data_IF_081244139564
#
_entry.id   IF_081244139564
#
_cell.length_a   1.000
_cell.length_b   1.000
_cell.length_c   1.000
_cell.angle_alpha   90.00
_cell.angle_beta   90.00
_cell.angle_gamma   90.00
#
_symmetry.space_group_name_H-M   'P 1'
#
loop_
_entity.id
_entity.type
_entity.pdbx_description
1 polymer ?
#
# COMPACT_ATOMS: atom_id res chain seq x y z
N UNK A 1 -12.34 7.31 15.26
CA UNK A 1 -12.72 7.07 14.05
C UNK A 1 -11.78 8.19 13.51
N UNK A 2 -11.81 9.02 13.30
CA UNK A 2 -11.18 10.14 12.67
C UNK A 2 -9.48 10.36 13.05
N UNK A 3 -8.72 10.56 14.14
CA UNK A 3 -7.45 9.98 14.82
C UNK A 3 -6.93 8.25 14.36
N UNK A 4 -7.78 7.80 14.46
CA UNK A 4 -7.45 6.51 13.53
C UNK A 4 -7.34 6.44 11.99
N UNK A 5 -8.31 7.14 11.33
CA UNK A 5 -8.38 7.18 9.90
C UNK A 5 -6.86 8.23 9.44
N UNK A 6 -6.83 8.94 10.36
CA UNK A 6 -5.25 9.93 9.78
C UNK A 6 -4.34 8.91 10.24
N UNK A 7 -4.21 8.38 11.34
CA UNK A 7 -3.15 7.37 11.73
C UNK A 7 -3.00 6.26 11.26
N UNK A 8 -4.13 5.54 10.45
CA UNK A 8 -4.07 4.73 9.95
C UNK A 8 -3.47 4.66 8.31
N UNK A 9 -3.90 5.81 7.95
CA UNK A 9 -2.79 6.26 6.56
C UNK A 9 -1.66 6.83 6.51
N UNK A 10 -1.13 7.34 8.08
CA UNK A 10 0.19 7.72 8.02
C UNK A 10 0.98 6.06 7.98
N UNK A 11 0.81 4.96 8.95
CA UNK A 11 1.07 3.67 9.01
C UNK A 11 1.13 2.81 7.82
N UNK A 12 0.17 3.42 7.15
CA UNK A 12 0.60 2.89 5.45
C UNK A 12 1.57 3.59 4.69
N UNK A 13 1.61 4.79 4.86
CA UNK A 13 2.51 5.49 4.01
C UNK A 13 4.02 5.73 4.68
N UNK A 14 4.39 5.16 5.90
CA UNK A 14 5.60 5.71 6.53
C UNK A 14 6.83 4.50 6.20
N UNK A 15 5.93 3.67 5.13
CA UNK A 15 7.12 2.44 4.58
C UNK A 15 7.75 3.23 3.56
N UNK A 16 7.64 4.04 2.76
CA UNK A 16 8.54 4.79 2.02
C UNK A 16 9.12 6.03 2.66
N UNK A 17 10.48 6.45 2.06
CA UNK A 17 11.36 7.33 2.43
C UNK A 17 10.82 8.74 2.26
N UNK A 18 10.14 9.86 3.12
CA UNK A 18 9.32 10.98 2.78
C UNK A 18 10.31 11.89 3.17
N UNK A 19 9.65 13.05 2.48
CA UNK A 19 10.54 14.56 2.66
C UNK A 19 10.82 14.61 4.25
N UNK A 20 9.68 15.01 4.75
CA UNK A 20 9.14 15.26 6.15
C UNK A 20 8.15 14.86 6.53
N UNK A 21 7.43 14.85 7.91
CA UNK A 21 6.11 14.46 8.35
C UNK A 21 5.35 15.82 7.90
N UNK A 22 6.13 16.69 7.86
CA UNK A 22 5.44 18.29 8.13
C UNK A 22 4.92 18.14 6.21
N UNK A 23 5.57 17.82 5.35
CA UNK A 23 5.29 17.77 4.21
C UNK A 23 4.20 16.62 3.39
N UNK A 24 3.62 15.71 4.23
CA UNK A 24 2.69 15.39 4.31
C UNK A 24 1.37 15.88 3.85
N UNK A 25 0.89 15.47 2.79
CA UNK A 25 -0.57 16.27 2.97
C UNK A 25 -2.12 15.70 2.70
N UNK A 26 -2.79 15.75 2.55
CA UNK A 26 -3.90 14.67 2.98
C UNK A 26 -4.94 15.45 2.07
N UNK A 27 -5.80 14.40 1.29
CA UNK A 27 -7.43 14.43 1.05
C UNK A 27 -8.15 14.05 2.27
N UNK A 28 -9.51 14.40 2.33
CA UNK A 28 -10.11 14.17 3.02
C UNK A 28 -11.50 14.03 3.06
N UNK A 29 -12.39 12.71 2.96
CA UNK A 29 -13.64 12.13 2.64
C UNK A 29 -14.38 12.06 3.22
N UNK A 30 -15.71 12.71 3.41
CA UNK A 30 -16.63 12.78 4.88
C UNK A 30 -17.81 11.99 4.24
N UNK A 31 -18.02 11.03 5.03
CA UNK A 31 -19.32 10.44 4.29
C UNK A 31 -20.25 10.36 5.13
N UNK A 32 -21.08 11.07 5.63
CA UNK A 32 -21.69 10.81 7.04
C UNK A 32 -23.49 11.09 6.57
N UNK A 33 -24.02 10.35 7.64
CA UNK A 33 -25.85 10.81 7.95
C UNK A 33 -26.67 11.96 8.45
N UNK A 34 -25.62 12.94 8.11
CA UNK A 34 -25.68 14.61 8.89
C UNK A 34 -26.95 15.08 9.40
N UNK A 35 -27.79 14.69 8.77
CA UNK A 35 -29.43 15.51 8.87
C UNK A 35 -29.95 14.08 9.86
N UNK A 36 -29.39 12.81 10.75
CA UNK A 36 -29.90 11.73 11.07
C UNK A 36 -29.24 12.83 12.23
N UNK A 37 -30.49 11.96 13.25
CA UNK A 37 -30.16 12.42 14.84
C UNK A 37 -28.92 12.22 15.43
N UNK A 38 -28.03 13.03 15.79
CA UNK A 38 -26.84 13.05 16.64
C UNK A 38 -25.74 12.76 15.29
N UNK A 39 -26.01 12.35 14.55
CA UNK A 39 -24.46 12.49 13.32
C UNK A 39 -23.78 14.05 12.83
N UNK A 40 -24.72 14.90 12.25
CA UNK A 40 -24.26 16.13 12.35
C UNK A 40 -23.48 16.69 13.40
N UNK A 41 -23.48 16.53 14.94
CA UNK A 41 -22.83 16.67 16.53
C UNK A 41 -21.46 15.38 16.07
N UNK A 42 -21.75 14.49 15.82
CA UNK A 42 -20.62 13.42 15.35
C UNK A 42 -19.86 13.82 14.63
N UNK A 43 -20.01 13.97 13.35
CA UNK A 43 -19.16 14.62 12.45
C UNK A 43 -18.58 16.20 13.06
N UNK A 44 -19.30 17.23 13.76
CA UNK A 44 -18.27 18.36 14.12
C UNK A 44 -17.14 18.03 15.28
N UNK A 45 -17.41 16.85 16.14
CA UNK A 45 -16.71 16.27 17.12
C UNK A 45 -15.37 15.32 16.11
N UNK A 46 -15.67 15.36 15.15
CA UNK A 46 -14.93 14.08 14.25
C UNK A 46 -13.68 15.36 13.40
N UNK A 47 -14.63 16.40 13.05
CA UNK A 47 -13.95 17.51 12.27
C UNK A 47 -13.03 18.30 13.44
N UNK A 48 -13.36 18.77 14.78
CA UNK A 48 -12.12 19.13 15.96
C UNK A 48 -10.65 18.03 16.02
N UNK A 49 -11.34 16.74 16.25
CA UNK A 49 -10.61 15.90 16.72
C UNK A 49 -9.55 15.71 15.36
N UNK A 50 -10.26 15.58 14.09
CA UNK A 50 -8.85 15.64 12.98
C UNK A 50 -8.48 16.81 12.62
N UNK A 51 -8.63 18.31 13.09
CA UNK A 51 -8.01 19.45 12.80
C UNK A 51 -6.91 19.32 14.16
N UNK A 52 -6.94 19.26 15.06
CA UNK A 52 -6.11 19.14 16.21
C UNK A 52 -5.14 18.01 15.87
N UNK A 53 -5.11 16.91 15.52
CA UNK A 53 -4.37 15.79 15.21
C UNK A 53 -3.43 16.56 14.13
N UNK A 54 -3.95 16.99 12.94
CA UNK A 54 -3.64 17.34 12.05
C UNK A 54 -2.30 18.44 12.29
N UNK A 55 -3.32 19.38 13.00
CA UNK A 55 -2.28 20.49 13.55
C UNK A 55 -1.19 20.17 14.42
N UNK A 56 -0.86 19.53 15.49
CA UNK A 56 0.31 18.73 16.10
C UNK A 56 1.19 17.78 15.59
N UNK A 57 0.89 17.34 14.15
CA UNK A 57 1.70 16.26 13.41
C UNK A 57 2.18 17.58 12.17
N UNK A 58 1.79 18.50 12.21
CA UNK A 58 2.00 19.40 10.88
C UNK A 58 1.75 18.78 9.80
N UNK A 59 0.33 17.99 9.56
CA UNK A 59 0.12 17.53 7.98
C UNK A 59 -0.82 18.47 7.90
N UNK A 60 -1.58 19.00 6.70
CA UNK A 60 -2.47 19.64 6.19
C UNK A 60 -3.51 18.89 5.38
N UNK A 61 -4.51 18.78 5.49
CA UNK A 61 -5.67 18.67 4.43
C UNK A 61 -5.53 20.02 3.59
N UNK A 62 -5.01 19.51 2.12
CA UNK A 62 -5.09 20.00 1.21
C UNK A 62 -6.33 19.97 -0.24
N UNK A 63 -7.08 18.89 0.24
CA UNK A 63 -8.24 18.40 -0.74
C UNK A 63 -9.19 17.42 -0.21
N UNK A 64 -10.54 17.49 -0.50
CA UNK A 64 -11.43 16.66 -0.32
C UNK A 64 -12.79 16.45 -0.28
N UNK A 65 -13.68 15.93 -0.16
CA UNK A 65 -15.40 16.14 -0.39
C UNK A 65 -15.96 15.36 0.66
N UNK A 66 -17.60 15.97 0.26
CA UNK A 66 -18.58 15.58 1.27
C UNK A 66 -19.65 15.02 0.69
N UNK A 67 -20.43 13.52 1.75
CA UNK A 67 -21.65 13.14 0.78
C UNK A 67 -22.00 12.92 2.35
N UNK A 68 -23.23 13.99 2.54
CA UNK A 68 -23.68 14.28 4.05
C UNK A 68 -24.97 13.47 4.07
N UNK A 69 -25.68 12.95 2.65
CA UNK A 69 -26.68 11.54 2.49
C UNK A 69 -26.73 10.27 2.44
N UNK A 70 -26.07 9.92 3.59
CA UNK A 70 -25.41 8.52 3.59
C UNK A 70 -26.36 7.74 4.39
N UNK A 71 -27.74 7.40 3.75
CA UNK A 71 -28.91 7.03 4.14
C UNK A 71 -30.05 6.27 3.36
N UNK A 72 -30.52 5.36 3.10
CA UNK A 72 -31.37 4.55 2.12
C UNK A 72 -32.59 4.47 3.05
N UNK A 73 -34.01 5.25 2.24
CA UNK A 73 -35.25 4.34 3.19
C UNK A 73 -35.81 3.36 2.08
N UNK A 74 -35.86 1.87 2.19
CA UNK A 74 -36.57 1.17 1.59
C UNK A 74 -37.01 0.14 2.78
N UNK A 75 -38.33 -0.30 1.95
CA UNK A 75 -39.44 -0.97 2.48
C UNK A 75 -39.69 -0.32 3.53
N UNK A 76 -39.68 0.77 4.04
CA UNK A 76 -40.72 1.11 5.48
C UNK A 76 -39.28 1.11 6.65
N UNK A 77 -38.31 0.95 6.12
CA UNK A 77 -36.73 1.09 7.04
C UNK A 77 -35.87 1.71 6.52
N UNK A 78 -35.42 2.48 7.34
CA UNK A 78 -33.57 3.47 6.88
C UNK A 78 -33.05 2.76 7.81
N UNK A 79 -32.10 2.71 6.90
CA UNK A 79 -30.38 2.34 6.62
C UNK A 79 -29.52 2.92 6.46
N UNK A 80 -29.07 3.61 7.40
CA UNK A 80 -27.78 4.52 7.33
C UNK A 80 -26.29 4.03 7.25
N UNK A 81 -25.55 4.20 6.97
CA UNK A 81 -24.12 3.99 7.24
C UNK A 81 -23.63 4.84 8.27
N UNK A 82 -22.77 4.11 9.13
CA UNK A 82 -21.71 4.61 10.13
C UNK A 82 -21.03 6.09 8.99
N UNK A 83 -21.04 7.15 10.11
CA UNK A 83 -20.12 8.35 9.82
C UNK A 83 -18.87 7.54 9.55
N UNK A 84 -18.45 7.94 8.41
CA UNK A 84 -16.74 7.30 8.02
C UNK A 84 -15.98 8.47 7.58
N UNK A 85 -14.70 8.21 7.04
CA UNK A 85 -13.78 9.45 6.99
C UNK A 85 -12.90 8.50 6.40
N UNK A 86 -12.74 8.93 5.15
CA UNK A 86 -11.77 8.44 4.22
C UNK A 86 -10.43 9.29 3.96
N UNK A 87 -9.06 9.11 4.57
CA UNK A 87 -8.09 10.14 4.90
C UNK A 87 -6.85 9.02 3.59
N UNK A 88 -6.72 9.97 2.42
CA UNK A 88 -5.71 9.57 1.55
C UNK A 88 -4.31 10.77 1.53
N UNK A 89 -3.57 10.11 2.64
CA UNK A 89 -2.47 10.95 2.44
C UNK A 89 -1.37 10.20 1.53
N UNK A 90 -0.47 11.65 1.31
CA UNK A 90 0.60 11.58 0.18
C UNK A 90 1.46 12.76 0.53
N UNK A 91 2.67 12.37 -0.18
CA UNK A 91 4.00 12.95 0.52
C UNK A 91 5.14 12.71 -0.96
N UNK A 92 6.29 13.62 -0.60
CA UNK A 92 7.29 13.02 -1.95
C UNK A 92 8.21 12.23 -1.31
N UNK A 93 8.61 11.24 -2.35
CA UNK A 93 9.18 10.37 -1.97
C UNK A 93 10.77 10.48 -2.19
N UNK A 94 11.93 10.73 -2.13
CA UNK A 94 13.33 11.53 -2.95
C UNK A 94 13.86 10.18 -3.04
N UNK A 95 14.11 9.28 -2.57
CA UNK A 95 14.14 7.71 -2.99
C UNK A 95 13.35 6.69 -2.76
N UNK A 96 13.12 6.14 -4.04
CA UNK A 96 11.72 5.27 -4.12
C UNK A 96 12.44 4.14 -4.14
N UNK A 97 14.35 3.99 -4.32
CA UNK A 97 14.45 2.55 -3.90
C UNK A 97 14.83 2.24 -2.68
N UNK A 98 14.47 2.90 -1.22
CA UNK A 98 14.35 2.78 0.20
C UNK A 98 13.10 2.54 0.27
N UNK A 99 12.13 2.23 -0.10
CA UNK A 99 10.77 1.52 -0.12
C UNK A 99 10.36 0.17 0.68
N UNK A 100 9.91 0.03 1.60
CA UNK A 100 9.99 -1.27 2.51
C UNK A 100 8.44 -1.84 2.11
N UNK A 101 8.60 -3.03 2.60
CA UNK A 101 7.09 -4.11 1.67
C UNK A 101 7.11 -4.68 2.61
N UNK A 102 5.43 -5.78 3.20
CA UNK A 102 5.40 -6.92 4.16
C UNK A 102 6.00 -8.00 3.76
N UNK A 103 6.76 -7.76 2.51
CA UNK A 103 7.64 -9.17 2.06
C UNK A 103 8.59 -9.41 2.84
N UNK A 104 8.43 -10.55 3.64
CA UNK A 104 9.66 -10.79 4.49
C UNK A 104 10.90 -11.88 4.01
N UNK A 105 12.20 -11.35 4.25
CA UNK A 105 13.20 -11.68 3.16
C UNK A 105 14.62 -11.84 3.95
N UNK A 106 14.09 -12.04 4.82
CA UNK A 106 15.63 -12.29 5.68
C UNK A 106 15.79 -13.88 6.38
N UNK A 107 14.77 -14.63 6.05
CA UNK A 107 14.29 -15.45 6.38
C UNK A 107 15.08 -16.12 8.03
N UNK A 108 15.88 -17.14 8.11
CA UNK A 108 16.69 -17.06 9.72
C UNK A 108 17.21 -16.05 10.69
N UNK A 109 17.84 -14.52 10.07
CA UNK A 109 18.30 -14.02 10.06
C UNK A 109 17.03 -12.87 10.82
N UNK A 110 16.30 -12.76 10.18
CA UNK A 110 15.04 -12.29 10.39
C UNK A 110 14.30 -12.33 11.91
N UNK A 111 14.54 -11.12 12.60
CA UNK A 111 13.56 -11.18 13.85
C UNK A 111 12.44 -10.18 13.54
N UNK A 112 11.47 -10.67 14.26
CA UNK A 112 10.01 -9.68 14.56
C UNK A 112 9.86 -8.86 15.32
N UNK A 113 9.50 -7.18 15.28
CA UNK A 113 9.36 -6.43 16.40
C UNK A 113 8.33 -5.83 16.14
N UNK A 114 7.37 -5.61 17.18
CA UNK A 114 6.09 -5.27 17.69
C UNK A 114 6.86 -3.81 17.84
N UNK A 115 5.84 -2.64 17.13
CA UNK A 115 6.18 -1.20 17.22
C UNK A 115 4.59 -1.13 18.18
N UNK A 116 4.36 -0.81 19.10
CA UNK A 116 2.70 -0.52 19.99
C UNK A 116 2.52 0.87 20.45
N UNK A 117 1.87 1.92 19.23
CA UNK A 117 1.12 3.20 19.69
C UNK A 117 0.58 2.91 20.44
N UNK A 118 -0.68 1.94 21.18
CA UNK A 118 -1.81 1.67 22.34
C UNK A 118 -1.23 1.86 22.87
N UNK A 119 0.11 1.89 23.57
CA UNK A 119 0.88 2.11 25.18
C UNK A 119 0.53 0.32 26.01
N UNK A 120 -0.12 -0.17 24.97
CA UNK A 120 -0.32 -2.10 25.68
C UNK A 120 -1.71 -2.15 25.71
N UNK A 121 -2.68 -1.07 25.53
CA UNK A 121 -4.00 -1.51 25.17
C UNK A 121 -4.28 -2.22 23.84
N UNK A 122 -4.99 -2.89 24.54
CA UNK A 122 -5.83 -3.78 23.56
C UNK A 122 -7.53 -3.63 23.48
N UNK A 123 -8.04 -2.63 22.71
CA UNK A 123 -9.35 -2.65 22.18
C UNK A 123 -10.28 -2.98 21.33
N UNK A 124 -11.40 -3.37 21.11
CA UNK A 124 -11.94 -4.69 20.24
C UNK A 124 -12.90 -4.21 19.87
N UNK A 125 -13.40 -2.62 20.09
CA UNK A 125 -14.90 -2.28 19.59
C UNK A 125 -14.50 -1.44 18.29
N UNK A 126 -15.68 -1.97 17.79
CA UNK A 126 -15.63 -2.13 15.90
C UNK A 126 -14.51 -2.98 15.41
N UNK A 127 -14.48 -3.71 15.77
CA UNK A 127 -13.51 -4.79 15.29
C UNK A 127 -13.78 -5.68 14.41
N UNK A 128 -12.85 -6.34 13.05
CA UNK A 128 -13.46 -6.67 12.38
C UNK A 128 -13.78 -8.09 12.92
N UNK A 129 -12.98 -8.62 14.25
CA UNK A 129 -13.25 -9.78 14.90
C UNK A 129 -14.80 -9.65 15.43
N UNK A 130 -15.21 -8.56 16.30
CA UNK A 130 -16.51 -8.37 16.99
C UNK A 130 -17.50 -8.44 15.32
N UNK A 131 -16.76 -7.78 14.44
CA UNK A 131 -18.18 -7.99 13.59
C UNK A 131 -18.47 -9.07 12.63
N UNK A 132 -17.61 -10.40 12.62
CA UNK A 132 -17.63 -11.40 12.20
C UNK A 132 -18.67 -12.02 13.55
N UNK A 133 -18.39 -11.38 14.60
CA UNK A 133 -19.45 -12.03 15.76
C UNK A 133 -20.74 -11.19 15.95
N UNK A 134 -21.53 -10.66 14.61
CA UNK A 134 -22.16 -9.95 14.65
C UNK A 134 -22.46 -8.64 15.86
N UNK A 135 -21.13 -8.07 16.46
CA UNK A 135 -21.00 -7.72 17.70
C UNK A 135 -20.66 -6.16 17.29
N UNK A 136 -20.41 -5.31 18.11
CA UNK A 136 -19.93 -3.76 17.76
C UNK A 136 -18.85 -3.64 19.00
N UNK A 137 -18.86 -4.60 19.90
CA UNK A 137 -18.21 -4.09 21.17
C UNK A 137 -18.21 -2.84 22.05
N UNK A 138 -17.45 -2.43 23.09
CA UNK A 138 -17.59 -1.34 23.71
C UNK A 138 -16.52 0.09 23.27
N UNK A 139 -15.41 -0.44 23.48
CA UNK A 139 -14.45 0.61 23.81
C UNK A 139 -13.25 0.49 22.35
N UNK A 140 -13.58 1.36 21.72
CA UNK A 140 -12.99 1.26 20.08
C UNK A 140 -11.38 1.91 20.50
N UNK A 141 -10.42 1.30 19.56
CA UNK A 141 -9.09 2.19 19.39
C UNK A 141 -9.31 3.52 18.91
N UNK A 142 -7.69 4.39 19.37
CA UNK A 142 -7.74 5.74 19.57
C UNK A 142 -5.89 5.83 19.94
N UNK A 143 -5.38 6.48 19.14
CA UNK A 143 -4.34 7.43 19.16
C UNK A 143 -3.90 8.60 19.36
N UNK A 144 -2.67 9.07 19.55
CA UNK A 144 -2.26 10.13 19.74
C UNK A 144 -1.10 11.12 18.90
N UNK A 145 -1.64 12.24 18.51
CA UNK A 145 -0.45 12.56 18.24
C UNK A 145 1.22 12.57 18.21
N UNK A 146 1.49 12.38 19.68
CA UNK A 146 2.79 11.93 20.03
C UNK A 146 3.17 10.75 19.80
N UNK A 147 2.59 9.83 19.44
CA UNK A 147 2.98 8.22 19.36
C UNK A 147 2.71 8.22 17.61
N UNK A 148 2.05 8.63 16.70
CA UNK A 148 2.31 8.92 15.90
C UNK A 148 3.54 9.43 15.23
N UNK A 149 4.33 10.91 15.65
CA UNK A 149 5.02 12.03 15.46
C UNK A 149 6.27 10.65 16.33
N UNK A 150 6.63 10.21 16.51
CA UNK A 150 7.63 9.20 17.40
C UNK A 150 7.87 8.02 16.22
N UNK A 151 6.76 7.74 16.52
CA UNK A 151 6.95 6.18 15.21
C UNK A 151 7.04 6.84 14.04
N UNK A 152 6.60 7.97 12.86
CA UNK A 152 7.13 8.52 11.91
C UNK A 152 8.70 9.08 11.80
N UNK A 153 9.26 9.44 12.69
CA UNK A 153 10.64 9.75 13.01
C UNK A 153 11.30 8.44 12.89
N UNK A 154 11.05 7.58 14.30
CA UNK A 154 11.77 6.70 14.11
C UNK A 154 12.43 5.69 12.95
N UNK A 155 10.81 5.24 12.32
CA UNK A 155 10.97 4.39 10.98
C UNK A 155 11.33 5.44 9.65
N UNK A 156 11.18 6.57 9.66
CA UNK A 156 11.85 7.39 8.69
C UNK A 156 13.47 7.37 8.89
N UNK A 157 14.02 7.19 10.13
CA UNK A 157 15.64 7.63 10.71
C UNK A 157 15.92 5.87 9.73
N UNK A 158 14.99 4.71 10.53
CA UNK A 158 15.71 3.42 10.20
C UNK A 158 15.74 2.94 9.04
N UNK A 159 14.56 3.58 7.90
CA UNK A 159 14.83 3.56 6.74
C UNK A 159 15.95 4.22 5.97
N UNK A 160 16.06 5.32 6.39
CA UNK A 160 17.54 5.80 5.42
C UNK A 160 18.60 5.09 6.30
N UNK A 161 18.93 4.47 7.37
CA UNK A 161 20.05 3.67 7.82
C UNK A 161 19.80 2.68 7.33
N UNK A 162 19.11 2.19 6.81
CA UNK A 162 18.98 0.68 5.70
C UNK A 162 18.33 -0.52 6.45
N UNK A 163 18.04 -0.25 8.10
CA UNK A 163 17.71 -0.95 9.09
C UNK A 163 16.62 -2.02 8.99
N UNK A 164 15.52 -1.75 7.83
CA UNK A 164 14.36 -2.54 7.85
C UNK A 164 14.21 -3.03 6.26
N UNK A 165 14.16 -4.01 6.42
CA UNK A 165 13.68 -5.60 5.70
C UNK A 165 12.69 -4.97 5.05
N UNK A 166 11.51 -6.00 5.91
CA UNK A 166 10.29 -5.96 5.62
C UNK A 166 9.55 -4.96 6.45
N UNK A 167 7.96 -4.85 6.38
CA UNK A 167 7.45 -3.79 7.21
C UNK A 167 5.87 -3.97 6.74
N UNK A 168 4.43 -4.08 8.08
CA UNK A 168 3.56 -3.99 8.01
C UNK A 168 2.89 -2.98 8.60
N UNK A 169 1.53 -2.64 8.82
CA UNK A 169 1.14 -2.06 10.17
C UNK A 169 -0.05 -2.60 10.29
N UNK A 170 -0.71 -2.58 11.75
CA UNK A 170 -1.49 -2.96 12.30
C UNK A 170 -3.12 -2.28 12.22
N UNK A 171 -4.09 -3.22 11.41
CA UNK A 171 -5.30 -2.69 11.14
C UNK A 171 -6.36 -3.76 11.30
N UNK A 172 -6.68 -3.88 10.27
CA UNK A 172 -8.01 -4.51 10.55
C UNK A 172 -7.66 -5.91 10.39
N UNK A 173 -8.58 -6.88 11.27
CA UNK A 173 -8.13 -7.99 12.21
C UNK A 173 -6.63 -7.55 12.84
N UNK A 174 -6.45 -6.74 13.03
CA UNK A 174 -4.69 -6.90 14.46
C UNK A 174 -3.96 -7.41 13.90
N UNK A 175 -3.06 -7.44 14.63
CA UNK A 175 -1.57 -8.07 14.67
C UNK A 175 -1.59 -9.38 14.25
N UNK A 176 -2.30 -10.47 14.33
CA UNK A 176 -2.80 -11.92 13.52
C UNK A 176 -2.83 -11.70 12.43
N UNK A 177 -3.22 -10.96 11.74
CA UNK A 177 -3.43 -10.86 10.39
C UNK A 177 -2.28 -10.03 9.57
N UNK A 178 -1.47 -8.70 10.36
CA UNK A 178 -0.38 -8.37 9.75
C UNK A 178 0.62 -9.25 9.91
N UNK A 179 0.87 -10.32 10.63
CA UNK A 179 1.90 -11.38 10.75
C UNK A 179 1.69 -12.11 9.97
N UNK A 180 -0.01 -12.63 9.68
CA UNK A 180 -0.19 -13.94 8.33
C UNK A 180 0.08 -13.15 7.18
N UNK A 181 -0.12 -11.59 6.36
CA UNK A 181 0.20 -10.92 5.47
C UNK A 181 1.43 -11.04 5.14
N UNK A 182 2.63 -10.70 6.52
CA UNK A 182 3.83 -10.68 5.66
C UNK A 182 4.37 -12.31 5.54
N UNK A 183 3.76 -12.65 6.23
CA UNK A 183 4.40 -14.38 6.11
C UNK A 183 3.81 -14.40 4.20
N UNK A 184 2.67 -14.36 3.92
CA UNK A 184 2.08 -14.46 2.72
C UNK A 184 2.85 -14.01 1.49
N UNK A 185 3.57 -12.50 1.88
CA UNK A 185 4.29 -11.94 0.91
C UNK A 185 5.57 -12.40 0.70
N UNK A 186 6.22 -12.95 2.04
CA UNK A 186 7.90 -13.77 2.09
C UNK A 186 7.29 -14.91 1.79
N UNK A 187 6.61 -15.67 1.25
CA UNK A 187 6.20 -16.59 1.52
C UNK A 187 6.82 -17.98 2.31
N UNK A 188 7.14 -17.72 3.58
CA UNK A 188 8.01 -18.20 4.32
C UNK A 188 7.22 -18.08 5.84
N UNK A 189 8.04 -18.99 6.72
CA UNK A 189 7.24 -19.64 8.22
C UNK A 189 7.18 -18.11 9.36
N UNK A 190 6.55 -18.25 10.33
CA UNK A 190 7.22 -17.22 10.94
C UNK A 190 6.42 -18.30 12.41
N UNK A 191 7.22 -17.68 13.49
CA UNK A 191 7.06 -17.86 14.77
C UNK A 191 7.31 -16.87 15.82
N UNK A 192 5.72 -16.61 16.26
CA UNK A 192 6.15 -15.45 17.19
C UNK A 192 5.02 -15.65 18.49
N UNK A 193 5.51 -14.76 19.71
CA UNK A 193 4.78 -14.71 20.98
C UNK A 193 4.15 -13.18 21.42
N UNK A 194 2.83 -12.91 21.66
CA UNK A 194 2.05 -12.12 22.10
C UNK A 194 1.97 -11.72 23.27
N UNK A 195 2.66 -11.12 23.86
CA UNK A 195 2.44 -10.65 25.68
C UNK A 195 0.51 -10.77 25.92
N UNK A 196 0.07 -11.34 26.91
CA UNK A 196 -1.11 -10.87 27.35
C UNK A 196 -1.50 -9.59 27.25
N UNK A 197 -2.37 -8.37 27.25
CA UNK A 197 -2.72 -7.26 27.72
C UNK A 197 -1.90 -6.38 28.78
N UNK A 198 -1.19 -5.43 29.01
CA UNK A 198 -0.75 -5.43 30.12
C UNK A 198 -2.02 -4.43 31.21
N UNK A 199 -3.42 -3.98 30.78
CA UNK A 199 -4.13 -4.13 31.52
C UNK A 199 -5.62 -5.05 31.78
N UNK A 200 -5.24 -5.68 32.13
CA UNK A 200 -5.66 -7.27 32.26
C UNK A 200 -7.00 -6.76 32.74
N UNK A 201 -6.99 -5.79 33.81
CA UNK A 201 -8.25 -5.58 34.77
C UNK A 201 -9.13 -4.99 34.38
N UNK A 202 -8.53 -4.19 32.54
CA UNK A 202 -9.91 -3.72 31.82
C UNK A 202 -10.06 -3.76 30.41
N UNK A 203 -9.62 -5.31 30.19
CA UNK A 203 -9.53 -6.00 29.14
C UNK A 203 -10.21 -7.54 29.30
N UNK A 204 -11.81 -7.33 29.02
CA UNK A 204 -11.53 -8.68 29.21
C UNK A 204 -11.90 -10.30 28.03
N UNK A 205 -10.66 -9.46 27.10
CA UNK A 205 -10.62 -10.35 26.02
C UNK A 205 -9.70 -10.99 25.68
N UNK A 206 -8.63 -10.88 27.01
CA UNK A 206 -7.27 -12.02 27.52
C UNK A 206 -6.46 -11.83 25.70
N UNK A 207 -6.39 -13.58 25.57
CA UNK A 207 -5.83 -14.11 24.05
C UNK A 207 -6.02 -13.03 22.79
N UNK A 208 -7.65 -12.83 22.88
CA UNK A 208 -8.50 -12.47 21.41
C UNK A 208 -7.60 -11.12 21.53
N UNK A 209 -7.42 -10.14 22.70
CA UNK A 209 -6.98 -9.08 22.72
C UNK A 209 -5.95 -8.59 22.51
N UNK A 210 -4.90 -9.78 22.41
CA UNK A 210 -3.62 -9.65 21.89
C UNK A 210 -3.48 -9.85 20.83
N UNK A 211 -4.12 -10.32 19.49
CA UNK A 211 -4.29 -11.18 18.59
C UNK A 211 -4.76 -9.91 18.00
N UNK A 212 -6.21 -9.78 17.77
CA UNK A 212 -6.96 -9.35 16.84
C UNK A 212 -7.42 -7.58 17.38
N UNK A 213 -6.86 -7.18 17.89
CA UNK A 213 -7.06 -5.21 18.88
C UNK A 213 -6.33 -4.73 17.74
N UNK A 214 -7.20 -3.80 16.92
CA UNK A 214 -7.33 -2.90 15.59
C UNK A 214 -5.99 -1.50 16.39
N UNK A 215 -5.60 -1.34 17.18
CA UNK A 215 -4.84 -0.53 17.82
C UNK A 215 -3.51 -0.45 16.48
N UNK A 216 -3.68 1.06 16.79
CA UNK A 216 -2.13 1.10 15.53
C UNK A 216 -0.71 0.71 15.93
N UNK A 217 -0.29 -0.29 15.05
CA UNK A 217 1.11 -0.22 15.19
C UNK A 217 1.54 -0.72 13.71
N UNK A 218 2.96 -0.87 14.15
CA UNK A 218 3.95 -1.61 13.15
C UNK A 218 4.50 -2.90 13.52
N UNK A 219 4.43 -4.14 12.68
CA UNK A 219 4.94 -5.35 12.91
C UNK A 219 6.64 -5.13 11.80
N UNK A 220 7.98 -5.40 12.05
CA UNK A 220 9.18 -4.85 11.30
C UNK A 220 9.97 -6.29 10.96
N UNK A 221 10.19 -6.54 10.26
CA UNK A 221 11.61 -7.91 10.02
C UNK A 221 12.82 -6.73 10.13
N UNK A 222 13.70 -7.16 10.70
CA UNK A 222 15.08 -6.57 11.09
C UNK A 222 16.18 -7.71 10.83
N UNK A 223 17.12 -7.63 10.41
CA UNK A 223 18.69 -8.50 10.60
C UNK A 223 18.93 -8.29 12.28
N UNK A 224 18.87 -9.89 12.76
CA UNK A 224 19.26 -10.07 14.27
C UNK A 224 20.38 -9.10 15.11
N UNK A 225 21.10 -8.62 13.98
CA UNK A 225 22.32 -8.09 14.46
C UNK A 225 21.88 -6.24 15.01
N UNK A 226 21.08 -6.03 13.84
CA UNK A 226 20.16 -4.48 14.13
C UNK A 226 19.28 -4.68 14.95
N UNK A 227 18.52 -5.38 15.37
CA UNK A 227 17.60 -5.18 16.12
C UNK A 227 17.22 -4.57 17.68
N UNK A 228 18.79 -4.19 18.52
CA UNK A 228 18.98 -3.61 19.59
C UNK A 228 18.82 -2.00 19.03
N UNK A 229 19.38 -1.79 17.87
CA UNK A 229 19.80 -0.35 17.55
C UNK A 229 18.56 0.24 16.93
N UNK A 230 17.74 -1.06 16.29
CA UNK A 230 16.00 -0.73 16.02
C UNK A 230 15.31 -0.44 17.18
N UNK A 231 15.30 -1.27 18.59
CA UNK A 231 14.43 -0.80 19.61
C UNK A 231 14.86 0.01 20.01
N UNK A 232 16.22 0.58 20.35
CA UNK A 232 16.93 1.87 20.89
C UNK A 232 16.33 3.17 20.15
N UNK A 233 16.61 3.10 18.97
CA UNK A 233 15.43 3.84 18.07
C UNK A 233 14.29 4.42 18.52
N UNK A 234 13.46 3.42 18.21
CA UNK A 234 11.99 3.56 18.36
C UNK A 234 11.51 4.34 20.07
N UNK A 235 12.56 3.59 21.67
CA UNK A 235 13.07 4.40 22.48
C UNK A 235 12.84 5.87 22.91
N UNK A 236 13.69 6.27 21.64
CA UNK A 236 14.60 7.69 21.87
C UNK A 236 13.70 8.51 21.27
N UNK A 237 12.54 8.05 20.34
CA UNK A 237 11.39 8.52 20.38
C UNK A 237 9.95 8.45 20.75
N UNK A 238 10.35 8.28 22.09
CA UNK A 238 9.25 7.51 23.25
C UNK A 238 8.42 6.83 22.56
N UNK A 239 8.40 5.80 21.81
CA UNK A 239 7.99 4.73 21.35
C UNK A 239 8.12 2.90 22.06
N UNK A 240 7.40 2.23 22.65
CA UNK A 240 7.42 0.75 22.84
C UNK A 240 7.00 0.05 21.81
N UNK A 241 8.51 -0.57 21.92
CA UNK A 241 9.01 -1.52 20.87
C UNK A 241 9.30 -3.12 21.85
N UNK A 242 9.40 -4.23 21.01
CA UNK A 242 9.79 -4.81 21.34
C UNK A 242 9.92 -6.24 20.64
N UNK A 243 11.05 -7.13 20.19
CA UNK A 243 11.03 -7.98 19.83
C UNK A 243 9.84 -9.70 20.38
N UNK A 244 8.80 -9.54 19.30
CA UNK A 244 8.01 -10.86 19.44
C UNK A 244 8.46 -11.93 18.68
N UNK A 245 9.12 -12.26 17.69
CA UNK A 245 9.14 -13.44 16.68
C UNK A 245 10.26 -13.52 16.22
N UNK A 246 10.60 -14.53 15.06
CA UNK A 246 11.52 -14.66 13.91
C UNK A 246 10.65 -15.14 13.03
N UNK A 247 11.81 -14.98 11.68
CA UNK A 247 11.56 -15.58 10.13
C UNK A 247 11.95 -17.01 10.66
N UNK A 248 11.50 -17.89 9.49
CA UNK A 248 12.11 -19.05 9.07
C UNK A 248 11.70 -19.47 7.64
N UNK A 249 12.88 -20.22 7.24
CA UNK A 249 13.04 -20.47 5.77
C UNK A 249 11.59 -21.58 5.26
N UNK A 250 10.96 -22.27 6.57
CA UNK A 250 9.72 -23.31 6.20
C UNK A 250 8.85 -22.48 6.19
N UNK A 251 7.47 -23.48 6.01
CA UNK A 251 6.24 -22.72 6.07
C UNK A 251 5.52 -22.83 7.30
N UNK A 252 5.77 -23.25 8.07
CA UNK A 252 5.27 -23.34 9.46
C UNK A 252 4.85 -22.03 9.97
N UNK A 253 3.04 -21.68 10.19
CA UNK A 253 2.96 -20.34 10.68
C UNK A 253 2.81 -20.87 12.24
N UNK A 254 3.69 -20.29 13.62
CA UNK A 254 2.90 -20.58 15.12
C UNK A 254 2.94 -19.75 15.83
N UNK A 255 1.86 -19.04 16.08
CA UNK A 255 1.33 -17.32 16.79
C UNK A 255 0.95 -18.14 18.17
N UNK A 256 1.25 -17.54 19.57
CA UNK A 256 1.53 -18.01 20.84
C UNK A 256 0.56 -16.66 21.57
N UNK A 257 0.12 -16.94 22.48
CA UNK A 257 0.06 -15.94 23.14
C UNK A 257 0.50 -16.28 25.18
N UNK A 258 1.80 -15.44 25.40
CA UNK A 258 1.92 -16.22 26.52
C UNK A 258 2.46 -17.41 26.39
N UNK A 259 3.14 -17.55 25.50
CA UNK A 259 3.83 -19.45 25.13
C UNK A 259 2.47 -20.69 25.14
N UNK A 260 1.05 -19.93 25.29
CA UNK A 260 -0.09 -20.71 24.67
C UNK A 260 0.03 -20.69 23.52
N UNK A 261 -0.35 -22.12 22.46
CA UNK A 261 -1.06 -22.07 21.29
C UNK A 261 -2.23 -21.05 21.14
N UNK A 262 -2.05 -20.56 19.77
CA UNK A 262 -3.40 -19.88 19.36
C UNK A 262 -3.43 -19.59 17.97
N UNK A 263 -2.54 -19.38 17.03
CA UNK A 263 -3.17 -19.85 15.69
C UNK A 263 -1.75 -20.68 15.21
N UNK A 264 -2.13 -21.65 14.30
CA UNK A 264 -0.80 -22.65 13.57
C UNK A 264 -0.92 -22.94 12.62
N UNK A 265 -0.48 -23.32 11.52
CA UNK A 265 -0.86 -23.95 10.04
C UNK A 265 0.20 -23.73 9.18
N UNK A 266 -0.13 -24.33 8.21
CA UNK A 266 0.61 -24.20 6.52
C UNK A 266 0.86 -22.36 6.00
N UNK A 267 1.57 -21.83 5.72
CA UNK A 267 1.45 -20.82 4.71
C UNK A 267 0.40 -20.69 3.85
N UNK A 268 0.68 -21.69 3.05
CA UNK A 268 -0.11 -21.90 2.17
C UNK A 268 -2.13 -22.35 2.25
N UNK A 269 -2.06 -22.68 3.37
CA UNK A 269 -3.20 -23.31 3.95
C UNK A 269 -4.27 -22.31 4.73
N UNK A 270 -2.97 -21.22 5.57
CA UNK A 270 -3.79 -19.88 5.80
C UNK A 270 -4.03 -18.93 4.39
N UNK A 271 -3.24 -18.84 3.88
CA UNK A 271 -3.64 -17.84 2.51
C UNK A 271 -4.68 -18.30 1.67
N UNK A 272 -4.70 -19.98 1.52
CA UNK A 272 -6.04 -20.41 1.13
C UNK A 272 -7.28 -19.71 1.36
N UNK A 273 -7.61 -19.39 3.01
CA UNK A 273 -8.44 -19.32 3.59
C UNK A 273 -8.38 -17.74 3.47
N UNK A 274 -7.25 -17.06 3.30
CA UNK A 274 -7.38 -15.61 3.14
C UNK A 274 -8.34 -15.16 2.22
N UNK A 275 -7.80 -15.76 0.52
CA UNK A 275 -7.72 -15.49 -0.64
C UNK A 275 -9.25 -16.16 -1.29
N UNK A 276 -10.52 -16.83 -0.35
CA UNK A 276 -11.17 -17.63 -0.36
C UNK A 276 -12.36 -16.60 -0.99
N UNK A 277 -12.45 -15.40 -0.48
CA UNK A 277 -13.46 -14.36 -0.62
C UNK A 277 -12.86 -13.40 -2.31
N UNK A 278 -11.75 -13.71 -2.32
CA UNK A 278 -11.14 -13.13 -3.76
C UNK A 278 -11.31 -13.80 -4.64
N UNK A 279 -11.68 -14.88 -4.70
CA UNK A 279 -11.68 -16.35 -5.61
C UNK A 279 -13.07 -16.74 -5.75
N UNK A 280 -13.88 -16.37 -4.87
CA UNK A 280 -15.82 -16.21 -4.97
C UNK A 280 -16.29 -15.32 -6.01
N UNK A 281 -15.46 -14.30 -6.22
CA UNK A 281 -16.21 -13.27 -6.09
C UNK A 281 -15.35 -12.25 -7.75
N UNK A 282 -14.24 -13.36 -8.20
CA UNK A 282 -13.45 -13.58 -9.35
C UNK A 282 -13.95 -14.45 -10.46
N UNK A 283 -14.87 -15.66 -9.65
CA UNK A 283 -15.61 -16.48 -10.56
C UNK A 283 -17.00 -15.82 -11.02
N UNK A 284 -17.68 -14.56 -10.24
CA UNK A 284 -18.44 -13.96 -11.11
C UNK A 284 -18.60 -13.01 -12.11
N UNK A 285 -16.87 -12.68 -12.40
CA UNK A 285 -16.72 -11.55 -13.47
C UNK A 285 -16.00 -12.35 -14.56
N UNK A 286 -15.36 -13.35 -14.02
CA UNK A 286 -14.02 -13.84 -14.86
C UNK A 286 -14.53 -15.50 -15.35
N UNK A 287 -13.51 -15.98 -16.27
CA UNK A 287 -13.66 -17.25 -17.00
C UNK A 287 -13.06 -18.22 -15.77
N UNK A 288 -14.21 -19.26 -15.33
CA UNK A 288 -14.31 -20.43 -14.17
C UNK A 288 -12.70 -21.00 -14.05
N UNK A 289 -12.28 -21.48 -15.18
CA UNK A 289 -11.16 -22.13 -15.88
C UNK A 289 -9.84 -21.32 -15.39
N UNK A 290 -10.08 -20.14 -15.73
CA UNK A 290 -8.69 -19.20 -15.69
C UNK A 290 -8.54 -19.11 -13.59
N UNK A 291 -9.74 -18.74 -13.02
CA UNK A 291 -10.04 -18.54 -11.64
C UNK A 291 -9.16 -20.04 -11.11
N UNK A 292 -10.00 -21.17 -11.35
CA UNK A 292 -9.71 -22.27 -11.19
C UNK A 292 -7.86 -22.46 -10.79
N UNK A 293 -7.45 -22.59 -12.32
CA UNK A 293 -5.84 -22.42 -12.34
C UNK A 293 -4.91 -21.45 -11.60
N UNK A 294 -5.24 -20.03 -11.45
CA UNK A 294 -5.02 -19.27 -10.36
C UNK A 294 -5.05 -20.06 -9.16
N UNK A 295 -6.19 -20.36 -8.12
CA UNK A 295 -6.10 -21.30 -6.90
C UNK A 295 -5.28 -22.18 -7.08
N UNK A 296 -5.17 -23.12 -8.03
CA UNK A 296 -4.56 -24.61 -8.05
C UNK A 296 -3.23 -23.76 -7.64
N UNK A 297 -2.43 -23.18 -8.57
CA UNK A 297 -1.31 -22.33 -8.69
C UNK A 297 -0.65 -22.08 -7.58
N UNK A 298 -1.66 -21.14 -6.70
CA UNK A 298 -0.94 -19.92 -5.72
C UNK A 298 -0.39 -20.93 -4.40
N UNK A 299 -1.35 -22.58 -4.12
CA UNK A 299 -0.79 -23.31 -3.20
C UNK A 299 0.71 -23.64 -3.24
N UNK A 300 1.19 -23.96 -4.80
CA UNK A 300 2.96 -24.46 -5.16
C UNK A 300 3.69 -23.40 -5.07
N UNK A 301 3.04 -22.03 -5.00
CA UNK A 301 3.98 -20.85 -5.53
C UNK A 301 5.21 -20.64 -4.92
N UNK A 302 6.09 -20.54 -6.00
CA UNK A 302 7.57 -20.59 -5.63
C UNK A 302 8.19 -19.22 -6.33
N UNK A 303 9.27 -18.78 -5.51
CA UNK A 303 9.83 -17.65 -6.12
C UNK A 303 10.39 -17.99 -7.70
N UNK A 304 10.13 -17.22 -8.80
CA UNK A 304 10.49 -17.63 -9.72
C UNK A 304 12.20 -17.50 -10.12
N UNK A 305 13.16 -18.09 -10.89
CA UNK A 305 14.76 -18.20 -10.46
C UNK A 305 14.51 -17.58 -12.63
N UNK A 306 14.98 -16.52 -12.28
CA UNK A 306 15.43 -15.34 -13.28
C UNK A 306 17.23 -15.65 -13.91
N UNK A 307 17.44 -16.48 -15.11
CA UNK A 307 18.23 -16.41 -15.53
C UNK A 307 19.09 -15.37 -16.86
N UNK A 308 19.98 -14.74 -16.29
CA UNK A 308 20.05 -13.63 -17.33
C UNK A 308 21.13 -14.04 -18.15
N UNK A 309 21.02 -14.04 -19.55
CA UNK A 309 22.02 -15.13 -20.55
C UNK A 309 23.21 -13.70 -21.29
N UNK A 310 23.15 -12.75 -20.01
CA UNK A 310 24.00 -11.71 -20.32
C UNK A 310 24.15 -10.76 -18.95
N UNK A 311 25.30 -10.18 -19.19
CA UNK A 311 25.84 -9.12 -18.13
C UNK A 311 24.57 -7.54 -17.94
N UNK A 312 23.66 -6.96 -17.52
CA UNK A 312 23.18 -5.58 -17.94
C UNK A 312 24.58 -5.34 -17.44
N UNK A 313 24.54 -4.09 -18.65
CA UNK A 313 25.23 -2.76 -18.48
C UNK A 313 25.04 -1.47 -19.22
N UNK A 314 25.16 -0.44 -18.27
CA UNK A 314 24.50 1.19 -18.74
C UNK A 314 25.21 1.00 -20.41
N UNK A 315 24.23 1.76 -21.05
CA UNK A 315 24.90 2.41 -22.38
C UNK A 315 26.06 3.31 -22.29
N UNK A 316 27.39 2.87 -22.82
CA UNK A 316 28.75 3.92 -23.21
C UNK A 316 28.44 5.04 -23.20
N UNK A 317 28.98 6.44 -22.88
CA UNK A 317 28.97 8.00 -22.84
C UNK A 317 28.84 7.80 -23.91
N UNK A 318 30.10 7.69 -24.62
CA UNK A 318 30.37 7.97 -26.05
C UNK A 318 29.35 7.40 -26.92
N UNK A 319 28.65 6.28 -26.60
CA UNK A 319 27.14 5.60 -27.43
C UNK A 319 25.98 7.41 -27.53
N UNK A 320 25.72 7.65 -25.95
CA UNK A 320 25.03 8.46 -25.86
C UNK A 320 25.19 10.11 -26.00
N UNK A 321 26.19 10.17 -26.67
CA UNK A 321 26.86 11.43 -26.89
C UNK A 321 26.93 11.69 -28.01
N UNK A 322 26.79 10.96 -28.98
CA UNK A 322 27.17 10.41 -30.20
C UNK A 322 25.91 11.60 -31.48
N UNK A 323 26.85 12.11 -32.29
CA UNK A 323 26.12 13.41 -33.27
C UNK A 323 25.13 12.54 -34.31
N UNK A 324 25.09 11.35 -34.76
CA UNK A 324 24.50 10.24 -35.36
C UNK A 324 23.47 9.00 -34.98
N UNK A 325 22.67 10.20 -34.22
CA UNK A 325 21.96 8.52 -33.22
C UNK A 325 20.68 8.71 -34.33
N UNK A 326 20.26 7.20 -34.47
CA UNK A 326 19.08 7.21 -35.23
C UNK A 326 18.13 7.62 -34.64
N UNK A 327 16.95 8.16 -35.43
CA UNK A 327 16.03 8.57 -35.28
C UNK A 327 14.75 7.61 -34.93
N UNK A 328 14.09 7.33 -33.68
CA UNK A 328 13.09 6.72 -33.27
C UNK A 328 11.90 7.34 -33.19
N UNK A 329 11.19 6.97 -33.70
CA UNK A 329 9.93 7.66 -33.39
C UNK A 329 8.53 6.56 -32.68
N UNK A 330 8.07 6.93 -31.59
CA UNK A 330 6.74 6.63 -31.12
C UNK A 330 5.98 6.69 -32.28
N UNK A 331 5.22 5.95 -32.54
CA UNK A 331 3.74 5.76 -32.94
C UNK A 331 2.60 6.50 -32.33
N UNK A 332 2.45 7.48 -32.06
CA UNK A 332 1.20 8.18 -31.22
C UNK A 332 0.06 7.92 -31.68
N UNK A 333 -0.46 7.47 -31.14
CA UNK A 333 -2.48 7.63 -31.36
C UNK A 333 -2.90 8.84 -30.31
N UNK A 334 -3.62 8.76 -30.35
CA UNK A 334 -4.57 9.75 -29.46
C UNK A 334 -4.91 9.58 -28.11
N UNK A 335 -4.78 8.42 -27.66
CA UNK A 335 -4.88 7.19 -26.32
C UNK A 335 -3.66 6.55 -25.87
N UNK A 336 -2.42 6.39 -26.95
CA UNK A 336 -1.00 6.21 -26.33
C UNK A 336 -0.59 6.74 -24.87
N UNK A 337 -0.96 5.88 -23.99
CA UNK A 337 -0.65 6.10 -22.58
C UNK A 337 0.26 5.62 -22.12
N UNK A 338 1.06 4.97 -22.97
CA UNK A 338 2.67 4.31 -22.77
C UNK A 338 3.83 4.87 -23.63
N UNK A 339 3.56 5.80 -24.78
CA UNK A 339 4.31 6.63 -25.69
C UNK A 339 5.55 7.10 -24.75
N UNK A 340 4.99 8.07 -23.43
CA UNK A 340 6.55 8.41 -22.61
C UNK A 340 7.41 7.64 -21.94
N UNK A 341 6.56 6.45 -21.57
CA UNK A 341 7.83 5.42 -21.20
C UNK A 341 8.24 4.88 -22.59
N UNK A 342 8.01 4.47 -23.44
CA UNK A 342 8.80 3.79 -24.72
C UNK A 342 9.70 4.88 -25.25
N UNK A 343 9.61 6.37 -25.48
CA UNK A 343 10.07 6.95 -25.83
C UNK A 343 11.45 7.31 -25.11
N UNK A 344 11.36 7.36 -23.63
CA UNK A 344 12.60 7.52 -22.45
C UNK A 344 13.43 6.39 -22.54
N UNK A 345 13.10 4.95 -22.82
CA UNK A 345 13.51 3.72 -23.24
C UNK A 345 14.51 3.90 -24.68
N UNK A 346 13.97 4.20 -25.35
CA UNK A 346 14.87 4.69 -26.78
C UNK A 346 16.22 5.72 -26.82
N UNK A 347 15.32 6.64 -26.17
CA UNK A 347 16.58 7.88 -25.37
C UNK A 347 18.24 7.40 -24.48
N UNK A 348 17.27 6.12 -23.63
CA UNK A 348 18.81 5.66 -22.60
C UNK A 348 19.33 4.59 -23.32
N UNK A 349 19.55 3.89 -24.95
CA UNK A 349 19.76 3.02 -25.68
C UNK A 349 20.33 4.03 -26.60
N UNK A 350 20.30 4.89 -26.16
CA UNK A 350 20.97 5.83 -28.21
C UNK A 350 20.10 6.72 -28.70
N UNK A 351 18.84 6.16 -29.36
CA UNK A 351 18.40 6.81 -30.93
C UNK A 351 17.59 8.43 -29.54
N UNK A 352 17.77 9.21 -30.42
CA UNK A 352 16.82 10.37 -30.06
C UNK A 352 15.58 9.98 -30.45
N UNK A 353 14.74 10.43 -29.28
CA UNK A 353 13.11 10.18 -29.87
C UNK A 353 12.56 11.21 -30.60
N UNK A 354 11.97 11.32 -31.57
CA UNK A 354 11.13 12.70 -32.22
C UNK A 354 9.53 12.08 -31.31
N UNK A 355 9.68 13.41 -30.76
CA UNK A 355 8.44 13.66 -29.93
C UNK A 355 7.41 14.65 -30.21
N UNK A 356 8.20 15.55 -31.49
CA UNK A 356 7.89 16.68 -32.73
C UNK A 356 6.89 15.95 -33.39
N UNK A 357 5.36 16.04 -33.67
CA UNK A 357 4.89 15.91 -34.86
C UNK A 357 4.53 14.34 -34.93
N UNK A 358 3.47 13.94 -34.32
CA UNK A 358 2.81 13.00 -34.20
C UNK A 358 2.18 12.47 -35.76
N UNK A 359 2.45 11.36 -36.12
CA UNK A 359 2.32 11.04 -37.17
C UNK A 359 0.49 10.93 -36.69
N UNK A 360 -0.62 11.50 -36.80
CA UNK A 360 -2.07 11.05 -36.56
C UNK A 360 -2.52 10.71 -38.04
N UNK A 361 -2.69 9.37 -37.86
CA UNK A 361 -3.37 8.73 -38.98
C UNK A 361 -4.72 9.15 -39.50
N UNK A 362 -5.41 10.59 -38.43
CA UNK A 362 -6.48 11.04 -38.58
C UNK A 362 -6.15 12.21 -39.35
N UNK A 363 -7.52 11.60 -40.89
CA UNK A 363 -7.35 12.48 -41.85
C UNK A 363 -8.88 13.42 -41.17
N UNK A 364 -8.36 15.04 -40.24
CA UNK A 364 -9.01 15.41 -40.36
C UNK A 364 -8.64 16.75 -40.41
N UNK A 365 -8.68 17.75 -41.16
CA UNK A 365 -8.07 19.27 -41.80
C UNK A 365 -9.11 19.72 -40.86
N UNK A 366 -8.15 20.60 -39.99
CA UNK A 366 -7.98 22.28 -39.44
C UNK A 366 -7.27 22.62 -38.52
N UNK A 367 -5.88 22.49 -38.90
CA UNK A 367 -5.12 23.46 -38.78
C UNK A 367 -3.43 23.91 -39.49
N UNK A 368 -3.68 25.06 -40.28
CA UNK A 368 -2.74 25.95 -40.65
C UNK A 368 -0.92 24.81 -41.15
N UNK A 369 -1.08 23.39 -41.00
CA UNK A 369 0.22 23.20 -41.92
C UNK A 369 0.08 22.02 -42.44
N UNK A 370 -0.14 21.69 -43.35
CA UNK A 370 0.23 20.45 -44.57
C UNK A 370 0.81 20.03 -44.77
N UNK A 371 1.86 19.13 -44.20
CA UNK A 371 2.95 18.05 -44.86
C UNK A 371 2.97 17.82 -45.96
N UNK A 372 3.11 17.50 -47.20
CA UNK A 372 2.95 16.62 -48.15
C UNK A 372 2.97 15.04 -47.82
N UNK A 373 2.41 14.13 -48.56
CA UNK A 373 2.71 12.75 -48.25
C UNK A 373 3.91 12.79 -48.21
N UNK A 374 4.59 13.11 -49.65
CA UNK A 374 6.10 13.16 -49.47
C UNK A 374 7.17 14.34 -48.71
N UNK A 375 6.36 14.79 -47.82
CA UNK A 375 7.45 15.45 -46.61
C UNK A 375 7.21 13.98 -45.45
N UNK A 376 5.57 13.86 -45.36
CA UNK A 376 6.11 12.63 -43.80
C UNK A 376 6.33 11.35 -44.58
N UNK A 377 6.58 10.81 -46.34
CA UNK A 377 7.51 9.67 -46.47
C UNK A 377 9.09 9.96 -46.50
N UNK A 378 9.46 11.60 -46.88
CA UNK A 378 10.36 11.49 -46.35
C UNK A 378 10.90 11.78 -44.74
N UNK A 379 10.09 12.07 -43.85
CA UNK A 379 10.69 11.78 -42.42
C UNK A 379 10.94 10.80 -41.89
N UNK A 380 9.72 9.76 -42.85
CA UNK A 380 10.08 8.31 -42.64
C UNK A 380 11.32 7.65 -42.45
N UNK A 381 11.57 7.52 -43.89
CA UNK A 381 12.71 7.36 -44.44
C UNK A 381 13.89 7.89 -43.51
N UNK A 382 13.64 8.93 -43.03
CA UNK A 382 14.69 9.27 -41.98
C UNK A 382 15.43 8.47 -40.42
N UNK A 383 13.83 7.80 -40.43
CA UNK A 383 13.93 7.32 -38.81
C UNK A 383 15.12 5.47 -39.40
N UNK A 384 15.66 5.37 -38.21
CA UNK A 384 16.44 4.32 -37.95
C UNK A 384 15.65 3.21 -37.63
N UNK A 385 13.84 3.27 -36.71
CA UNK A 385 13.31 2.39 -36.36
C UNK A 385 11.92 2.93 -35.55
N UNK A 386 10.83 2.02 -35.40
CA UNK A 386 9.82 2.60 -35.04
C UNK A 386 9.32 2.04 -33.80
N UNK A 387 8.59 2.60 -32.60
CA UNK A 387 8.16 1.96 -31.75
C UNK A 387 7.02 2.10 -31.82
N UNK A 388 6.04 1.19 -31.46
CA UNK A 388 4.25 1.08 -31.45
C UNK A 388 3.88 0.61 -29.74
N UNK A 389 3.68 1.55 -29.17
CA UNK A 389 3.57 1.42 -27.83
C UNK A 389 1.85 1.11 -27.47
N UNK A 390 1.84 0.80 -26.90
CA UNK A 390 0.76 -0.04 -26.18
C UNK A 390 -0.40 1.05 -25.66
N UNK A 391 -1.67 0.56 -26.09
CA UNK A 391 -2.80 1.29 -25.39
C UNK A 391 -3.98 0.97 -26.21
N UNK A 392 -5.48 1.53 -25.66
CA UNK A 392 -6.33 1.43 -26.20
C UNK A 392 -6.58 2.42 -27.48
N UNK A 393 -6.28 2.39 -28.93
CA UNK A 393 -6.46 3.17 -29.74
C UNK A 393 -7.78 3.54 -29.78
N UNK A 394 -7.79 4.64 -30.04
CA UNK A 394 -8.92 5.67 -30.42
C UNK A 394 -9.69 4.68 -31.54
N UNK A 395 -11.19 4.65 -31.40
CA UNK A 395 -11.72 4.03 -32.61
C UNK A 395 -12.15 5.48 -33.49
N UNK A 396 -11.75 5.12 -34.45
CA UNK A 396 -12.06 6.25 -35.37
C UNK A 396 -13.85 6.27 -35.32
N UNK A 397 -14.15 7.29 -35.29
CA UNK A 397 -15.54 7.51 -34.85
C UNK A 397 -16.04 7.10 -36.83
N UNK A 398 -15.94 5.93 -37.56
CA UNK A 398 -16.71 5.78 -38.51
C UNK A 398 -18.42 5.41 -38.42
N UNK A 399 -19.13 5.84 -38.11
CA UNK A 399 -20.52 5.60 -38.37
C UNK A 399 -20.82 4.38 -39.41
N UNK A 400 -21.03 3.64 -39.60
CA UNK A 400 -21.33 2.79 -40.25
C UNK A 400 -22.10 3.06 -41.86
#
# INVERSE_FOLDING_TARGET
>A
MARLALGEALTNLVWARATSLADVRASVNWMYAAKMKGEGAAMWDAAISLRDAMIDLGVACDGGKDSLSMAAAAGGETVMAPGNLVVSAYVGCPDITQVVTPDLKLGADGVLVHVDLAEGRRRMGGSALAQAYDQLGNDCPDVTSAALKGMWEATQSLLAAGHLSAGHDISDGGIATTLLEMAFAGNCGISADLPLPAHAADQPHGALGSLFAEELGLVLEVASANAQAVLDTYKAHGIPASVIGKVSAGRAVELTVAGAPAVSGDVAALRDSWEETSFVLERMQSSEETVSQEQAGLKDAKAPKWVLPFTPAFTPADKLAASDKGLAAPMLDTLASAAVAAASAAQHCGPDPLLRGGLNGDRGASDGGSSTLQQQLAALAQLGGFLAPGGVPGRANGRP
#
